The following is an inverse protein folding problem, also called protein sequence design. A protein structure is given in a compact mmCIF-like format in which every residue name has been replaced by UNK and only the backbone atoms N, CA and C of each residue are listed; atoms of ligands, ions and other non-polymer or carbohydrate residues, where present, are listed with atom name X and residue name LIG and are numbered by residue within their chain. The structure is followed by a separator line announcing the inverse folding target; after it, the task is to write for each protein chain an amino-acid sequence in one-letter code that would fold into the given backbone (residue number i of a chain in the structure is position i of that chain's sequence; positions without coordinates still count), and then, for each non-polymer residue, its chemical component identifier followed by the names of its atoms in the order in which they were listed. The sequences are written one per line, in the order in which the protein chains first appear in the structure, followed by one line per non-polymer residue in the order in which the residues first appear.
data_IF_620439992300
#
_entry.id   IF_620439992300
#
_cell.length_a   1.000
_cell.length_b   1.000
_cell.length_c   1.000
_cell.angle_alpha   90.00
_cell.angle_beta   90.00
_cell.angle_gamma   90.00
#
_symmetry.space_group_name_H-M   'P 1'
#
loop_
_entity.id
_entity.type
_entity.pdbx_description
1 polymer ?
#
# COMPACT_ATOMS: atom_id res chain seq x y z
N UNK A 1 6.15 -16.36 15.88
CA UNK A 1 6.57 -14.95 15.24
C UNK A 1 6.17 -14.22 14.45
N UNK A 2 6.48 -12.79 14.54
CA UNK A 2 6.17 -12.05 13.67
C UNK A 2 6.88 -11.99 12.00
N UNK A 3 6.67 -12.29 11.19
CA UNK A 3 7.90 -12.22 9.76
C UNK A 3 8.56 -11.36 10.21
N UNK A 4 9.76 -11.67 9.47
CA UNK A 4 10.92 -10.93 10.12
C UNK A 4 11.26 -9.59 9.54
N UNK A 5 10.78 -8.79 8.39
CA UNK A 5 10.64 -8.17 7.11
C UNK A 5 9.42 -7.02 7.22
N UNK A 6 9.01 -6.19 8.48
CA UNK A 6 8.06 -5.24 7.66
C UNK A 6 8.73 -4.25 7.38
N UNK A 7 8.26 -3.68 5.99
CA UNK A 7 9.49 -2.19 5.88
C UNK A 7 8.21 -1.58 6.41
N UNK A 8 8.78 -0.11 5.79
CA UNK A 8 8.26 1.02 6.68
C UNK A 8 7.01 1.30 5.74
N UNK A 9 7.01 0.40 4.34
CA UNK A 9 5.55 0.40 3.24
C UNK A 9 5.05 -0.27 4.14
N UNK A 10 5.41 -1.55 4.54
CA UNK A 10 4.52 -2.49 4.93
C UNK A 10 3.47 -2.42 5.82
N UNK A 11 3.98 -1.13 6.89
CA UNK A 11 3.44 -0.97 8.43
C UNK A 11 2.47 -0.24 8.23
N UNK A 12 2.78 0.94 7.06
CA UNK A 12 1.81 1.60 6.46
C UNK A 12 0.39 1.38 5.96
N UNK A 13 0.71 0.31 5.36
CA UNK A 13 -0.44 -0.61 4.66
C UNK A 13 -1.20 -1.15 5.49
N UNK A 14 -0.48 -1.82 6.61
CA UNK A 14 -0.97 -2.55 7.89
C UNK A 14 -2.15 -1.31 8.82
N UNK A 15 -1.66 -0.43 8.94
CA UNK A 15 -2.45 1.24 9.46
C UNK A 15 -3.98 1.04 9.24
N UNK A 16 -3.75 0.75 7.58
CA UNK A 16 -5.22 0.70 6.98
C UNK A 16 -6.38 -0.42 7.17
N UNK A 17 -7.72 0.13 7.63
CA UNK A 17 -8.44 -0.06 7.41
C UNK A 17 -8.41 -1.49 6.82
N UNK A 18 -8.95 -2.96 7.03
CA UNK A 18 -9.13 -4.10 6.05
C UNK A 18 -10.50 -3.56 5.16
N UNK A 19 -11.12 -3.75 4.33
CA UNK A 19 -11.99 -3.78 3.75
C UNK A 19 -12.93 -2.72 3.81
N UNK A 20 -12.15 -1.65 3.86
CA UNK A 20 -12.93 0.06 4.31
C UNK A 20 -12.07 0.70 2.94
N UNK A 21 -13.22 1.50 2.37
CA UNK A 21 -12.67 2.81 1.62
C UNK A 21 -12.64 4.15 1.99
N UNK A 22 -11.45 4.66 2.17
CA UNK A 22 -10.66 5.75 2.81
C UNK A 22 -10.30 6.83 2.02
N UNK A 23 -10.03 7.69 2.31
CA UNK A 23 -9.48 9.09 1.00
C UNK A 23 -7.83 9.14 1.49
N UNK A 24 -6.92 9.44 0.57
CA UNK A 24 -5.73 9.50 0.23
C UNK A 24 -5.61 10.25 1.55
N UNK A 25 -6.37 11.64 2.23
CA UNK A 25 -5.88 12.52 3.23
C UNK A 25 -6.14 11.90 4.27
N UNK A 26 -7.20 10.42 4.27
CA UNK A 26 -7.24 9.79 5.82
C UNK A 26 -6.15 9.25 5.89
N UNK A 27 -5.40 8.73 4.65
CA UNK A 27 -4.08 7.21 5.26
C UNK A 27 -2.89 8.36 5.19
N UNK A 28 -2.80 9.74 4.61
CA UNK A 28 -1.58 10.81 4.83
C UNK A 28 -1.65 10.96 6.90
N UNK A 29 -2.94 11.26 7.14
CA UNK A 29 -3.42 11.26 8.24
C UNK A 29 -2.89 10.27 9.49
N UNK A 30 -3.58 8.84 9.48
CA UNK A 30 -3.49 7.52 9.76
C UNK A 30 -1.86 6.91 10.17
N UNK A 31 -0.98 7.08 8.97
CA UNK A 31 0.14 7.13 8.70
C UNK A 31 1.25 7.79 9.17
N UNK A 32 0.42 9.24 9.70
CA UNK A 32 1.38 10.29 9.94
C UNK A 32 2.73 10.77 9.21
N UNK A 33 2.33 10.58 7.68
CA UNK A 33 3.34 10.84 6.49
C UNK A 33 2.68 11.88 6.05
N UNK A 34 3.25 12.46 5.00
CA UNK A 34 3.33 13.41 3.96
C UNK A 34 2.57 12.88 3.23
N UNK A 35 1.67 13.63 2.06
CA UNK A 35 0.45 13.24 1.20
C UNK A 35 1.42 12.66 -0.19
N UNK A 36 2.86 12.76 -0.64
CA UNK A 36 3.67 12.43 -1.91
C UNK A 36 4.33 11.19 -0.97
N UNK A 37 4.36 10.97 0.11
CA UNK A 37 4.90 9.88 0.67
C UNK A 37 3.88 8.93 0.79
N UNK A 38 2.37 8.98 1.05
CA UNK A 38 1.28 8.28 1.34
C UNK A 38 0.96 8.07 -0.32
N UNK A 39 1.04 8.84 -1.44
CA UNK A 39 0.58 8.57 -2.95
C UNK A 39 1.81 7.13 -3.11
N UNK A 40 2.98 7.55 -2.91
CA UNK A 40 4.25 6.36 -3.04
C UNK A 40 4.06 5.23 -2.70
N UNK A 41 4.04 5.08 -1.28
CA UNK A 41 2.88 4.19 -0.41
C UNK A 41 1.98 3.31 -0.52
N UNK A 42 1.00 4.22 -1.37
CA UNK A 42 -0.31 3.77 -2.03
C UNK A 42 0.01 3.11 -3.92
N UNK A 43 0.80 3.86 -4.24
CA UNK A 43 1.27 3.09 -5.93
C UNK A 43 2.22 1.45 -5.88
N UNK A 44 3.12 1.50 -4.70
CA UNK A 44 3.92 0.21 -3.86
C UNK A 44 2.21 -1.12 -3.63
N UNK A 45 1.75 -0.26 -2.77
CA UNK A 45 0.65 -1.36 -2.41
C UNK A 45 -0.33 -1.85 -3.15
N UNK A 46 -0.62 -0.65 -4.43
CA UNK A 46 -1.48 -1.24 -5.19
C UNK A 46 -0.72 -2.20 -6.67
N UNK A 47 0.37 -1.68 -6.67
CA UNK A 47 1.51 -2.80 -7.31
C UNK A 47 1.57 -4.30 -6.83
N UNK A 48 1.66 -4.61 -5.85
CA UNK A 48 1.80 -5.70 -5.04
C UNK A 48 0.48 -6.09 -4.75
N UNK A 49 -0.95 -5.74 -5.15
CA UNK A 49 -2.21 -6.21 -5.38
C UNK A 49 -2.55 -6.20 -3.51
N UNK A 50 -2.07 -5.16 -2.54
CA UNK A 50 -2.49 -5.19 -1.19
C UNK A 50 -3.48 -4.50 -1.20
N UNK A 51 -3.75 -3.21 -2.14
CA UNK A 51 -4.48 -1.91 -1.90
C UNK A 51 -5.64 -2.23 -3.12
N UNK A 52 -6.68 -1.76 -3.69
CA UNK A 52 -7.51 -0.85 -4.58
C UNK A 52 -7.81 -0.04 -4.18
N UNK A 53 -7.86 0.86 -5.24
CA UNK A 53 -8.17 2.44 -5.50
C UNK A 53 -9.03 2.76 -6.47
N UNK A 54 -9.77 4.01 -6.35
CA UNK A 54 -10.87 4.13 -7.34
C UNK A 54 -11.16 5.35 -7.47
N UNK A 55 -11.48 6.17 -8.21
CA UNK A 55 -11.97 7.71 -7.70
C UNK A 55 -10.57 8.04 -8.99
N UNK A 56 -10.41 9.68 -8.91
CA UNK A 56 -9.49 10.64 -9.86
C UNK A 56 -9.40 11.52 -8.83
N UNK A 57 -7.81 12.00 -8.46
CA UNK A 57 -7.43 13.23 -8.04
C UNK A 57 -7.63 13.29 -6.86
N UNK A 58 -8.46 14.73 -6.32
CA UNK A 58 -8.97 14.66 -4.71
C UNK A 58 -9.91 13.94 -4.75
N UNK A 59 -11.02 13.03 -5.24
CA UNK A 59 -11.52 12.32 -4.91
C UNK A 59 -11.67 10.53 -4.69
N UNK A 60 -9.72 10.58 -4.90
CA UNK A 60 -9.02 9.11 -5.44
C UNK A 60 -9.40 8.64 -3.82
N UNK A 61 -9.80 7.75 -3.92
CA UNK A 61 -9.59 6.62 -2.50
C UNK A 61 -9.26 5.04 -2.71
N UNK A 62 -9.05 4.33 -1.40
CA UNK A 62 -7.85 3.80 -1.06
C UNK A 62 -8.91 2.27 -0.55
N UNK A 63 -8.42 1.24 -0.30
CA UNK A 63 -9.23 -0.07 0.13
C UNK A 63 -7.64 -0.85 0.34
N UNK A 64 -7.61 -1.46 1.75
CA UNK A 64 -6.71 -2.83 1.79
C UNK A 64 -7.45 -3.99 1.57
N UNK A 65 -7.25 -4.52 0.35
CA UNK A 65 -7.67 -6.14 0.21
C UNK A 65 -7.03 -7.64 0.69
N UNK A 66 -5.66 -7.54 1.06
CA UNK A 66 -4.91 -8.15 1.72
C UNK A 66 -4.86 -8.09 3.10
N UNK A 67 -5.25 -9.24 4.16
CA UNK A 67 -5.21 -9.71 5.67
C UNK A 67 -4.13 -9.17 5.92
N UNK A 68 -2.33 -9.57 5.25
CA UNK A 68 -1.10 -9.51 5.44
C UNK A 68 -0.32 -8.70 4.38
N UNK A 69 1.30 -8.25 4.92
CA UNK A 69 2.01 -7.40 4.26
C UNK A 69 2.15 -8.49 2.86
N UNK A 70 2.05 -8.08 1.86
CA UNK A 70 2.04 -9.03 0.42
C UNK A 70 3.33 -7.88 -0.50
N UNK A 71 4.57 -9.00 -0.66
CA UNK A 71 5.33 -8.76 -1.47
C UNK A 71 4.95 -9.11 -2.75
N UNK A 72 5.53 -8.16 -4.29
CA UNK A 72 5.45 -8.80 -5.53
C UNK A 72 6.68 -9.07 -5.27
N UNK A 73 6.75 -10.83 -5.62
CA UNK A 73 7.74 -11.38 -5.89
C UNK A 73 8.28 -11.05 -7.29
N UNK A 74 9.31 -10.03 -7.36
CA UNK A 74 9.77 -10.03 -8.98
C UNK A 74 10.00 -11.13 -9.11
N UNK A 75 9.32 -11.32 -10.30
CA UNK A 75 10.28 -12.25 -10.83
C UNK A 75 11.40 -11.67 -11.62
N UNK A 76 12.24 -12.19 -10.84
CA UNK A 76 13.61 -11.82 -11.81
C UNK A 76 13.48 -12.35 -12.68
N UNK A 77 13.91 -10.93 -13.64
CA UNK A 77 14.18 -11.11 -15.06
C UNK A 77 15.37 -12.00 -15.11
N UNK A 78 15.48 -12.80 -15.05
CA UNK A 78 16.83 -13.37 -15.43
C UNK A 78 17.12 -12.59 -16.93
N UNK A 79 18.20 -12.42 -17.24
CA UNK A 79 19.25 -11.97 -18.38
C UNK A 79 19.02 -13.20 -18.95
N UNK A 80 18.20 -13.55 -19.35
CA UNK A 80 18.56 -14.90 -20.33
C UNK A 80 19.49 -13.93 -21.72
N UNK A 81 21.16 -14.08 -21.30
CA UNK A 81 21.75 -14.06 -22.25
C UNK A 81 23.01 -14.37 -21.73
#
# INVERSE_FOLDING_TARGET
MPPPFTTATDRTLMLLPFDKWISIDAVARRAKIDKDTALSVMRAGRRRGVLRTRGKGTAQQVMRVHPGPRRTIRRSAEPER
#
